data_IF_207543772204
#
_entry.id   IF_207543772204
#
_cell.length_a   1.000
_cell.length_b   1.000
_cell.length_c   1.000
_cell.angle_alpha   90.00
_cell.angle_beta   90.00
_cell.angle_gamma   90.00
#
_symmetry.space_group_name_H-M   'P 1'
#
loop_
_entity.id
_entity.type
_entity.pdbx_description
1 polymer ?
#
# COMPACT_ATOMS: atom_id res chain seq x y z
N UNK A 1 1.37 25.85 -8.13
CA UNK A 1 0.91 24.90 -7.17
C UNK A 1 -0.27 25.58 -6.31
N UNK A 2 -1.55 25.62 -5.96
CA UNK A 2 -1.82 26.00 -5.06
C UNK A 2 -2.45 24.82 -3.85
N UNK A 3 -3.53 25.20 -3.21
CA UNK A 3 -3.68 24.13 -1.84
C UNK A 3 -4.53 23.06 -2.40
N UNK A 4 -4.81 23.39 -4.03
CA UNK A 4 -6.13 22.46 -4.57
C UNK A 4 -5.03 21.27 -5.06
N UNK A 5 -4.61 21.77 -5.75
CA UNK A 5 -3.33 20.90 -6.31
C UNK A 5 -2.86 20.29 -5.29
N UNK A 6 -2.50 20.22 -4.22
CA UNK A 6 -1.85 20.01 -2.92
C UNK A 6 -2.49 18.90 -2.52
N UNK A 7 -3.68 19.38 -1.92
CA UNK A 7 -4.88 18.41 -1.64
C UNK A 7 -5.05 17.19 -2.25
N UNK A 8 -5.22 17.32 -4.10
CA UNK A 8 -5.53 15.96 -5.09
C UNK A 8 -4.56 15.40 -4.67
N UNK A 9 -3.24 15.36 -4.99
CA UNK A 9 -1.60 15.11 -5.05
C UNK A 9 -2.08 14.04 -3.36
N UNK A 10 -2.01 14.82 -2.21
CA UNK A 10 -2.08 13.75 -1.16
C UNK A 10 -3.24 13.21 -0.87
N UNK A 11 -4.34 12.92 -1.65
CA UNK A 11 -6.14 11.93 -1.41
C UNK A 11 -5.69 11.11 -2.41
N UNK A 12 -4.95 11.41 -3.43
CA UNK A 12 -4.49 10.27 -4.33
C UNK A 12 -3.77 9.46 -3.33
N UNK A 13 -2.56 9.64 -2.49
CA UNK A 13 -1.77 8.98 -1.36
C UNK A 13 -2.48 7.91 -0.62
N UNK A 14 -3.74 9.04 0.27
CA UNK A 14 -4.53 8.38 1.05
C UNK A 14 -5.05 7.10 0.11
N UNK A 15 -5.60 7.37 -0.79
CA UNK A 15 -6.20 6.34 -1.20
C UNK A 15 -5.39 5.01 -1.80
N UNK A 16 -4.15 5.09 -1.87
CA UNK A 16 -2.93 4.15 -2.67
C UNK A 16 -2.52 3.30 -1.08
N UNK A 17 -2.68 4.08 0.33
CA UNK A 17 -2.38 3.84 1.37
C UNK A 17 -3.64 3.10 1.94
N UNK A 18 -5.24 3.90 2.28
CA UNK A 18 -5.72 2.75 2.30
C UNK A 18 -6.35 1.69 1.15
N UNK A 19 -5.90 1.14 0.35
CA UNK A 19 -6.04 0.45 -0.51
C UNK A 19 -4.58 -0.88 -0.06
N UNK A 20 -3.55 -0.12 0.18
CA UNK A 20 -2.56 -1.23 0.79
C UNK A 20 -2.73 -1.44 2.28
N UNK A 21 -3.30 -0.75 3.21
CA UNK A 21 -4.13 -1.16 4.15
C UNK A 21 -4.92 -1.99 4.44
N UNK A 22 -5.87 -2.10 3.88
CA UNK A 22 -7.18 -3.24 3.36
C UNK A 22 -6.60 -4.62 2.48
N UNK A 23 -5.53 -4.29 1.65
CA UNK A 23 -5.08 -5.23 0.91
C UNK A 23 -4.21 -6.11 1.88
N UNK A 24 -3.43 -5.49 2.22
CA UNK A 24 -2.46 -6.31 3.70
C UNK A 24 -3.13 -7.07 4.51
N UNK A 25 -4.18 -6.49 5.24
CA UNK A 25 -5.49 -7.30 5.76
C UNK A 25 -5.89 -8.66 5.48
N UNK A 26 -6.60 -8.33 4.63
CA UNK A 26 -6.69 -9.30 3.77
C UNK A 26 -6.00 -10.65 3.34
N UNK A 27 -5.06 -10.11 3.35
CA UNK A 27 -3.72 -11.05 2.52
C UNK A 27 -3.39 -11.43 4.03
N UNK A 28 -3.30 -11.04 5.38
CA UNK A 28 -3.01 -11.46 6.46
C UNK A 28 -3.55 -12.49 6.76
N UNK A 29 -5.12 -11.93 6.68
CA UNK A 29 -6.11 -13.00 7.31
C UNK A 29 -6.47 -14.52 6.03
N UNK A 30 -5.67 -14.91 5.27
CA UNK A 30 -5.97 -15.25 4.26
C UNK A 30 -4.12 -16.72 4.53
N UNK A 31 -3.20 -15.71 4.81
CA UNK A 31 -1.89 -16.30 4.93
C UNK A 31 -1.85 -17.81 5.86
N UNK A 32 -1.01 -18.88 5.58
CA UNK A 32 -0.71 -20.00 6.41
C UNK A 32 -0.05 -20.22 7.50
N UNK A 33 1.35 -19.61 6.85
CA UNK A 33 2.46 -18.98 7.69
C UNK A 33 2.34 -18.10 8.44
N UNK A 34 2.48 -18.28 10.19
CA UNK A 34 2.58 -17.33 10.87
C UNK A 34 3.44 -16.04 10.61
N UNK A 35 4.44 -16.31 9.96
CA UNK A 35 5.73 -15.55 9.50
C UNK A 35 5.06 -14.17 8.89
N UNK A 36 4.12 -14.54 7.46
CA UNK A 36 3.44 -14.00 6.69
C UNK A 36 2.42 -13.22 6.60
N UNK A 37 1.68 -13.91 7.89
CA UNK A 37 0.44 -13.33 8.34
C UNK A 37 1.02 -11.89 9.16
N UNK A 38 2.38 -11.90 10.39
CA UNK A 38 2.51 -11.13 11.10
C UNK A 38 3.59 -10.26 9.85
N UNK A 39 4.09 -10.45 9.29
CA UNK A 39 4.70 -9.05 8.50
C UNK A 39 3.55 -8.26 7.89
N UNK A 40 2.47 -9.36 6.92
CA UNK A 40 1.07 -8.50 6.27
C UNK A 40 0.33 -7.98 6.95
N UNK A 41 0.35 -8.25 8.32
CA UNK A 41 -0.48 -7.24 9.46
C UNK A 41 0.55 -6.31 9.90
N UNK A 42 1.38 -5.96 10.07
CA UNK A 42 2.71 -5.10 10.14
C UNK A 42 2.42 -4.08 9.21
N UNK A 43 2.12 -4.73 7.87
CA UNK A 43 2.07 -3.32 6.49
C UNK A 43 0.68 -2.78 6.83
N UNK A 44 -0.07 -3.82 7.10
CA UNK A 44 -1.34 -3.05 7.33
C UNK A 44 -1.60 -1.78 8.07
N UNK A 45 -0.68 -1.91 9.02
CA UNK A 45 -0.92 -0.79 10.29
C UNK A 45 -0.12 0.41 9.84
N UNK A 46 1.00 -0.14 9.03
CA UNK A 46 1.70 0.77 8.36
C UNK A 46 1.41 1.57 7.27
N UNK A 47 0.32 1.14 6.83
CA UNK A 47 -0.52 1.64 5.32
C UNK A 47 -1.37 2.34 6.23
N UNK A 48 -2.43 1.89 7.49
CA UNK A 48 -3.12 2.64 8.05
C UNK A 48 -2.65 3.87 8.97
N UNK A 49 -1.02 4.26 9.37
CA UNK A 49 -0.65 5.32 9.29
C UNK A 49 -0.29 6.46 8.83
N UNK A 50 0.18 5.83 7.61
CA UNK A 50 0.46 6.60 6.30
C UNK A 50 -0.80 7.89 5.75
N UNK A 51 -1.99 6.43 6.03
CA UNK A 51 -3.16 7.33 5.40
C UNK A 51 -3.56 8.31 6.36
N UNK A 52 -3.37 8.00 7.38
CA UNK A 52 -3.80 8.90 8.38
C UNK A 52 -2.87 10.51 8.39
N UNK A 53 -1.59 10.24 8.62
CA UNK A 53 -0.65 11.33 8.93
C UNK A 53 -1.10 12.11 6.98
N UNK A 54 -1.49 11.39 5.96
CA UNK A 54 -1.60 12.18 4.86
C UNK A 54 -2.96 13.32 4.79
N UNK A 55 -3.97 12.29 5.78
CA UNK A 55 -5.48 12.97 5.81
C UNK A 55 -5.41 13.56 6.76
N UNK A 56 -4.19 14.05 7.64
CA UNK A 56 -3.79 15.19 8.45
C UNK A 56 -3.07 16.48 7.32
N UNK A 57 -2.32 16.07 6.68
CA UNK A 57 -2.02 16.99 5.75
C UNK A 57 -3.18 18.19 4.54
N UNK A 58 -3.90 16.71 4.26
CA UNK A 58 -4.89 17.50 3.75
C UNK A 58 -5.87 18.31 4.16
N UNK A 59 -6.49 18.37 5.58
CA UNK A 59 -7.04 19.02 5.96
C UNK A 59 -6.54 20.30 6.77
N UNK A 60 -5.07 19.91 6.90
CA UNK A 60 -4.23 21.26 6.77
C UNK A 60 -4.42 22.63 5.90
N UNK A 61 -4.32 21.65 4.54
CA UNK A 61 -4.12 22.63 3.17
C UNK A 61 -5.94 22.80 2.77
N UNK A 62 -6.44 22.41 4.30
CA UNK A 62 -8.07 23.22 3.49
C UNK A 62 -9.04 21.90 2.84
N UNK A 63 -8.60 21.03 2.85
CA UNK A 63 -9.21 20.05 1.81
C UNK A 63 -9.67 18.84 2.66
N UNK A 64 -11.14 18.51 1.94
CA UNK A 64 -11.98 16.93 3.04
C UNK A 64 -10.52 15.48 2.15
N UNK A 65 -10.20 15.17 3.32
CA UNK A 65 -9.76 13.95 3.18
C UNK A 65 -10.57 12.66 2.42
N UNK A 66 -9.69 12.21 1.56
CA UNK A 66 -10.69 10.63 1.36
C UNK A 66 -10.33 9.82 2.29
N UNK A 67 -11.49 9.08 2.52
CA UNK A 67 -11.96 7.82 3.50
C UNK A 67 -12.21 6.40 3.01
N UNK A 68 -12.11 6.25 1.84
CA UNK A 68 -12.48 5.09 0.90
C UNK A 68 -11.13 5.23 0.02
N UNK A 69 -10.90 3.35 0.23
CA UNK A 69 -9.76 2.42 -0.87
C UNK A 69 -10.84 2.28 -1.71
N UNK A 70 -10.42 2.22 -2.96
CA UNK A 70 -10.83 1.44 -4.26
C UNK A 70 -10.71 0.21 -4.27
N UNK A 71 -9.54 -0.48 -3.61
CA UNK A 71 -9.05 -1.67 -3.12
C UNK A 71 -10.05 -3.00 -3.20
N UNK A 72 -11.25 -2.63 -1.88
CA UNK A 72 -11.77 -4.16 -1.97
C UNK A 72 -12.58 -4.82 -3.62
N UNK A 73 -12.72 -3.90 -4.34
CA UNK A 73 -13.11 -4.80 -5.56
C UNK A 73 -11.92 -5.56 -6.66
N UNK A 74 -11.13 -4.83 -6.70
CA UNK A 74 -9.80 -5.31 -6.81
C UNK A 74 -9.03 -6.46 -6.32
N UNK A 75 -9.52 -6.50 -4.78
CA UNK A 75 -8.75 -7.44 -4.27
C UNK A 75 -9.68 -8.54 -4.65
N UNK A 76 -10.99 -8.68 -4.59
CA UNK A 76 -11.75 -9.69 -4.15
C UNK A 76 -11.80 -10.34 -5.62
N UNK A 77 -11.59 -9.58 -6.86
CA UNK A 77 -11.13 -10.41 -8.46
C UNK A 77 -9.59 -11.09 -8.18
N UNK A 78 -8.51 -10.38 -7.86
CA UNK A 78 -7.25 -10.84 -7.62
C UNK A 78 -7.16 -12.26 -6.77
N UNK A 79 -7.97 -12.12 -5.46
CA UNK A 79 -8.00 -13.36 -4.68
C UNK A 79 -8.66 -14.92 -5.90
N UNK A 80 -10.00 -14.23 -6.61
CA UNK A 80 -10.96 -15.63 -7.48
C UNK A 80 -9.99 -16.00 -8.02
N UNK A 81 -8.93 -15.13 -8.77
CA UNK A 81 -7.65 -15.84 -9.81
C UNK A 81 -6.98 -16.70 -9.02
N UNK A 82 -6.53 -15.92 -7.96
CA UNK A 82 -5.34 -17.08 -7.09
C UNK A 82 -6.00 -17.99 -6.53
N UNK A 83 -7.49 -18.13 -6.30
CA UNK A 83 -7.83 -19.45 -5.62
C UNK A 83 -8.15 -20.54 -6.93
N UNK A 84 -8.50 -20.17 -7.79
CA UNK A 84 -8.56 -20.70 -9.38
C UNK A 84 -7.09 -21.40 -10.13
N UNK A 85 -6.06 -21.01 -9.12
CA UNK A 85 -4.68 -21.45 -10.01
C UNK A 85 -4.02 -22.16 -8.71
N UNK A 86 -4.47 -22.76 -7.46
CA UNK A 86 -3.55 -23.11 -6.80
C UNK A 86 -4.14 -24.28 -6.09
N UNK A 87 -3.29 -25.32 -5.61
CA UNK A 87 -3.96 -26.96 -5.28
C UNK A 87 -3.51 -27.30 -3.87
N UNK A 88 -2.23 -26.28 -3.08
CA UNK A 88 -1.52 -26.21 -2.40
C UNK A 88 -1.45 -25.37 -1.32
N UNK A 89 -1.21 -25.19 0.05
CA UNK A 89 -1.39 -24.27 0.96
C UNK A 89 -0.02 -23.33 1.04
N UNK A 90 1.21 -24.35 0.92
CA UNK A 90 2.58 -23.38 0.11
C UNK A 90 2.11 -22.52 -1.17
N UNK A 91 2.16 -23.20 -2.16
CA UNK A 91 1.63 -22.26 -3.40
C UNK A 91 0.59 -21.09 -2.89
N UNK A 92 -0.24 -21.29 -2.41
CA UNK A 92 -1.11 -20.07 -1.61
C UNK A 92 -0.07 -18.83 -1.02
N UNK A 93 0.65 -19.72 -0.47
CA UNK A 93 1.37 -18.36 0.53
C UNK A 93 2.16 -17.45 -0.31
N UNK A 94 2.54 -18.21 -1.48
CA UNK A 94 3.39 -17.35 -2.29
C UNK A 94 2.94 -16.35 -3.72
N UNK A 95 1.53 -17.18 -3.78
CA UNK A 95 0.81 -16.38 -4.37
C UNK A 95 0.02 -15.44 -3.83
N UNK A 96 -0.91 -15.22 -2.40
CA UNK A 96 -0.77 -13.86 -2.00
C UNK A 96 0.39 -12.89 -1.66
N UNK A 97 1.62 -12.81 -1.75
CA UNK A 97 2.83 -12.59 -1.91
C UNK A 97 3.14 -11.86 -3.08
N UNK A 98 3.23 -12.80 -4.12
CA UNK A 98 3.08 -11.97 -5.29
C UNK A 98 2.40 -11.33 -5.77
N UNK A 99 0.82 -11.39 -5.48
CA UNK A 99 -0.45 -10.31 -5.32
C UNK A 99 -0.15 -9.06 -4.53
N UNK A 100 0.69 -9.12 -3.09
CA UNK A 100 0.85 -7.92 -2.65
C UNK A 100 1.97 -7.66 -2.99
N UNK A 101 3.20 -7.49 -3.79
CA UNK A 101 4.36 -7.17 -4.74
C UNK A 101 3.99 -6.52 -5.86
N UNK A 102 2.77 -6.88 -6.49
CA UNK A 102 2.01 -6.23 -7.50
C UNK A 102 1.39 -4.95 -6.91
N UNK A 103 0.61 -4.92 -5.98
CA UNK A 103 0.31 -3.96 -5.24
C UNK A 103 0.81 -2.80 -4.96
N UNK A 104 2.48 -2.87 -4.05
CA UNK A 104 3.23 -2.43 -3.67
C UNK A 104 4.41 -1.58 -4.58
N UNK A 105 4.32 -2.29 -5.86
CA UNK A 105 4.74 -1.83 -6.84
C UNK A 105 3.91 -0.57 -7.70
N UNK A 106 2.80 -0.80 -7.29
CA UNK A 106 1.86 0.54 -7.62
C UNK A 106 1.82 1.75 -6.75
N UNK A 107 1.97 1.19 -5.76
CA UNK A 107 2.12 2.09 -4.15
C UNK A 107 3.33 3.24 -4.26
N UNK A 108 4.38 2.38 -4.85
CA UNK A 108 5.58 2.75 -4.94
C UNK A 108 6.07 3.52 -6.51
N UNK A 109 5.09 3.61 -7.09
CA UNK A 109 5.42 4.34 -8.64
C UNK A 109 4.07 5.54 -8.36
N UNK A 110 2.99 5.77 -7.60
CA UNK A 110 2.46 6.79 -7.11
C UNK A 110 2.95 7.58 -6.54
N UNK A 111 3.98 7.01 -5.50
CA UNK A 111 4.47 8.30 -3.84
C UNK A 111 5.73 8.61 -5.22
N UNK A 112 6.69 8.23 -5.82
CA UNK A 112 7.74 8.68 -7.08
C UNK A 112 7.24 9.47 -7.72
N UNK A 113 6.04 9.38 -8.57
CA UNK A 113 5.38 10.64 -9.41
C UNK A 113 4.99 11.62 -8.36
N UNK A 114 4.31 11.46 -7.03
CA UNK A 114 4.36 12.99 -5.95
C UNK A 114 5.20 13.24 -5.68
N UNK A 115 6.43 12.51 -5.10
CA UNK A 115 8.05 13.41 -5.01
C UNK A 115 8.38 14.15 -6.10
N UNK A 116 8.21 13.68 -7.17
CA UNK A 116 8.36 14.10 -7.97
C UNK A 116 7.93 15.93 -8.72
N UNK A 117 6.79 15.77 -8.16
CA UNK A 117 6.05 16.87 -8.57
C UNK A 117 6.77 18.72 -8.04
N UNK A 118 7.30 19.63 -9.07
CA UNK A 118 7.49 20.78 -8.74
C UNK A 118 6.30 21.62 -7.95
N UNK A 119 6.92 22.24 -6.80
CA UNK A 119 6.11 23.29 -6.13
C UNK A 119 5.86 22.86 -5.30
N UNK A 120 5.60 21.82 -4.84
CA UNK A 120 5.50 21.25 -3.09
C UNK A 120 5.99 22.00 -2.09
N UNK A 121 4.86 22.43 -1.19
CA UNK A 121 5.71 22.87 0.38
C UNK A 121 6.28 22.07 0.84
N UNK A 122 7.81 23.04 1.29
CA UNK A 122 8.41 21.81 2.45
C UNK A 122 8.32 20.54 3.38
N UNK A 123 7.22 20.67 3.95
CA UNK A 123 6.46 19.66 5.25
C UNK A 123 6.13 18.70 4.23
N UNK A 124 5.55 19.08 2.88
CA UNK A 124 4.70 18.00 2.17
C UNK A 124 5.57 17.00 1.66
N UNK A 125 6.73 17.76 0.75
CA UNK A 125 7.51 17.34 0.44
C UNK A 125 8.08 15.98 1.48
N UNK A 126 8.71 16.44 2.07
CA UNK A 126 9.41 15.87 3.36
C UNK A 126 8.38 14.48 3.72
N UNK A 127 6.74 14.29 4.07
CA UNK A 127 6.18 13.42 4.49
C UNK A 127 6.06 12.79 3.30
N UNK A 128 6.19 12.72 2.21
CA UNK A 128 6.09 12.18 0.74
C UNK A 128 7.28 11.22 0.57
N UNK A 129 8.52 11.87 0.85
CA UNK A 129 9.55 11.69 0.69
C UNK A 129 10.14 10.29 1.49
N UNK A 130 9.71 10.53 2.75
CA UNK A 130 9.57 9.34 4.23
C UNK A 130 9.14 8.43 3.53
N UNK A 131 7.57 8.57 3.44
CA UNK A 131 7.11 7.57 2.89
C UNK A 131 7.18 6.58 2.05
N UNK A 132 7.73 7.45 0.74
CA UNK A 132 8.08 6.65 -0.52
C UNK A 132 9.24 5.54 0.04
N UNK A 133 10.18 6.27 1.34
CA UNK A 133 11.14 5.27 1.43
C UNK A 133 10.77 3.95 1.81
N UNK A 134 9.45 4.06 3.18
CA UNK A 134 8.84 3.15 3.57
C UNK A 134 7.96 2.11 3.02
N UNK A 135 7.46 2.65 1.38
CA UNK A 135 7.02 1.63 0.51
C UNK A 135 7.95 1.37 -0.14
N UNK A 136 9.36 1.51 -0.69
CA UNK A 136 10.07 0.89 -0.75
C UNK A 136 10.88 -0.20 -0.27
N UNK A 137 10.97 -0.01 1.07
CA UNK A 137 11.10 -0.80 2.32
C UNK A 137 10.39 -2.01 2.15
N UNK A 138 9.02 -1.61 1.83
CA UNK A 138 7.98 -3.13 2.37
C UNK A 138 8.13 -3.45 0.95
N UNK A 139 8.31 -2.85 -0.36
CA UNK A 139 8.28 -4.20 -1.45
C UNK A 139 9.22 -4.85 -1.70
N UNK A 140 10.23 -4.66 -1.09
CA UNK A 140 11.80 -5.37 -0.55
C UNK A 140 11.27 -6.52 0.56
N UNK A 141 10.93 -5.89 1.73
CA UNK A 141 10.16 -7.38 2.45
C UNK A 141 9.26 -8.49 1.90
N UNK A 142 8.49 -7.65 1.39
CA UNK A 142 7.33 -8.47 0.73
C UNK A 142 8.10 -9.78 -0.42
N UNK A 143 8.65 -8.99 -1.32
CA UNK A 143 10.07 -9.74 -2.09
C UNK A 143 10.55 -11.08 -1.58
N UNK A 144 11.28 -10.35 -0.74
CA UNK A 144 11.99 -11.21 0.08
C UNK A 144 11.33 -12.30 0.81
N UNK A 145 10.12 -12.24 0.92
CA UNK A 145 9.34 -13.37 1.90
C UNK A 145 8.75 -14.23 0.51
N UNK A 146 8.51 -13.20 -0.31
CA UNK A 146 7.98 -14.22 -1.57
C UNK A 146 9.25 -15.22 -1.75
N UNK A 147 9.94 -14.95 -2.06
CA UNK A 147 11.51 -15.47 -2.68
C UNK A 147 11.96 -16.77 -1.29
N UNK A 148 11.50 -16.33 0.03
CA UNK A 148 11.52 -17.49 0.71
C UNK A 148 10.69 -18.60 0.56
N UNK A 149 9.56 -18.47 0.67
CA UNK A 149 8.26 -19.63 0.35
C UNK A 149 8.30 -20.63 -1.03
N UNK A 150 8.89 -19.73 -1.95
CA UNK A 150 9.22 -20.58 -3.13
C UNK A 150 10.08 -21.88 -2.98
N UNK A 151 11.12 -21.73 -1.78
CA UNK A 151 12.22 -22.82 -1.85
C UNK A 151 11.58 -23.87 -1.14
#
# INVERSE_FOLDING_TARGET
MDNDDIVDILNDLVEVSKDGEYGFRTSAERAHSAAVRSALSARASACAAAAAELQSFVRQYGGEPEDDGTAMGALHRGWVAVKAAVSTSAHEDHAILSECERGEDKAVAMYRKAAATTGLPADVRTVIERQLQGARANHDQVKALRDSVRA
#
